data_IF_710879535364
#
_entry.id   IF_710879535364
#
_cell.length_a   1.000
_cell.length_b   1.000
_cell.length_c   1.000
_cell.angle_alpha   90.00
_cell.angle_beta   90.00
_cell.angle_gamma   90.00
#
_symmetry.space_group_name_H-M   'P 1'
#
loop_
_entity.id
_entity.type
_entity.pdbx_description
1 polymer ?
#
# COMPACT_ATOMS: atom_id res chain seq x y z
N UNK A 1 2.54 -39.62 -19.28
CA UNK A 1 1.87 -38.89 -18.00
C UNK A 1 3.28 -38.77 -16.92
N UNK A 2 3.97 -37.26 -17.17
CA UNK A 2 4.63 -36.81 -16.72
C UNK A 2 4.58 -36.52 -15.48
N UNK A 3 4.34 -36.81 -14.02
CA UNK A 3 3.93 -36.93 -13.15
C UNK A 3 4.84 -35.58 -12.08
N UNK A 4 4.67 -34.60 -12.40
CA UNK A 4 5.48 -33.56 -11.30
C UNK A 4 4.93 -33.36 -10.63
N UNK A 5 6.03 -33.93 -9.67
CA UNK A 5 5.92 -33.75 -8.32
C UNK A 5 6.82 -32.42 -7.73
N UNK A 6 5.50 -31.48 -7.67
CA UNK A 6 5.67 -29.88 -7.05
C UNK A 6 6.47 -30.25 -6.26
N UNK A 7 7.81 -30.23 -5.32
CA UNK A 7 7.73 -30.57 -4.00
C UNK A 7 8.35 -28.70 -3.64
N UNK A 8 6.75 -28.84 -2.60
CA UNK A 8 6.56 -27.83 -1.65
C UNK A 8 7.73 -27.43 -0.93
N UNK A 9 8.51 -27.22 -1.11
CA UNK A 9 9.78 -26.80 -0.44
C UNK A 9 9.09 -25.69 0.94
N UNK A 10 8.73 -26.08 1.50
CA UNK A 10 8.22 -25.29 2.76
C UNK A 10 9.08 -23.64 3.03
N UNK A 11 8.95 -22.96 3.01
CA UNK A 11 10.00 -21.84 3.19
C UNK A 11 9.95 -21.57 4.32
N UNK A 12 10.98 -21.72 4.92
CA UNK A 12 11.46 -21.68 6.37
C UNK A 12 11.84 -19.96 7.07
N UNK A 13 12.06 -18.98 6.09
CA UNK A 13 12.48 -17.81 6.47
C UNK A 13 11.06 -17.19 6.88
N UNK A 14 11.03 -16.31 8.04
CA UNK A 14 10.77 -15.39 8.59
C UNK A 14 9.99 -13.98 7.83
N UNK A 15 9.11 -14.27 7.13
CA UNK A 15 8.60 -12.68 6.62
C UNK A 15 8.89 -11.87 7.41
N UNK A 16 9.84 -10.85 6.59
CA UNK A 16 10.46 -9.98 7.05
C UNK A 16 9.30 -8.72 7.29
N UNK A 17 7.83 -8.38 6.49
CA UNK A 17 6.89 -7.99 6.46
C UNK A 17 5.88 -7.57 7.81
N UNK A 18 5.91 -8.96 8.03
CA UNK A 18 5.06 -8.97 9.53
C UNK A 18 5.54 -9.62 10.86
N UNK A 19 6.86 -9.76 10.62
CA UNK A 19 7.82 -10.83 11.80
C UNK A 19 7.65 -12.16 12.05
N UNK A 20 7.22 -12.93 10.87
CA UNK A 20 6.51 -14.06 11.09
C UNK A 20 4.63 -13.83 11.72
N UNK A 21 3.79 -12.77 12.21
CA UNK A 21 3.14 -13.23 12.46
C UNK A 21 1.68 -13.47 11.86
N UNK A 22 2.03 -13.73 10.61
CA UNK A 22 0.89 -13.67 9.03
C UNK A 22 0.06 -12.43 9.08
N UNK A 23 0.00 -11.29 10.10
CA UNK A 23 -0.89 -10.08 9.91
C UNK A 23 0.21 -9.18 10.03
N UNK A 24 -0.11 -8.23 9.02
CA UNK A 24 0.58 -6.79 9.49
C UNK A 24 -0.17 -5.74 10.01
N UNK A 25 0.47 -5.46 11.93
CA UNK A 25 -0.52 -4.28 12.72
C UNK A 25 0.30 -2.76 12.28
N UNK A 26 -0.30 -2.26 12.95
CA UNK A 26 0.52 -0.68 13.47
C UNK A 26 1.89 -0.87 13.30
N UNK A 27 2.29 -1.11 14.40
CA UNK A 27 3.86 -1.24 14.46
C UNK A 27 4.43 -1.94 13.02
N UNK A 28 4.68 -2.55 13.03
CA UNK A 28 4.70 -2.99 11.25
C UNK A 28 4.55 -1.99 10.01
N UNK A 29 3.42 -1.32 10.19
CA UNK A 29 3.25 -0.35 9.20
C UNK A 29 4.36 0.71 9.82
N UNK A 30 4.19 1.48 10.85
CA UNK A 30 5.34 2.48 11.49
C UNK A 30 6.75 1.99 10.62
N UNK A 31 6.93 0.55 11.36
CA UNK A 31 8.55 0.36 11.32
C UNK A 31 8.60 0.16 9.76
N UNK A 32 7.86 -0.30 8.95
CA UNK A 32 8.22 -0.05 7.43
C UNK A 32 7.83 1.38 6.72
N UNK A 33 7.49 2.59 7.45
CA UNK A 33 7.38 3.63 7.30
C UNK A 33 6.46 3.91 6.13
N UNK A 34 5.11 3.52 6.22
CA UNK A 34 3.87 2.60 5.29
C UNK A 34 2.30 3.48 5.92
N UNK A 35 2.65 4.25 7.40
CA UNK A 35 1.51 5.24 7.57
C UNK A 35 0.95 5.95 6.41
N UNK A 36 -0.12 6.00 6.22
CA UNK A 36 -0.86 6.94 5.43
C UNK A 36 -1.06 5.57 3.68
N UNK A 37 -0.14 4.83 3.72
CA UNK A 37 -0.23 4.00 2.67
C UNK A 37 -1.16 2.54 3.07
N UNK A 38 -0.80 2.18 4.20
CA UNK A 38 -0.81 0.94 4.64
C UNK A 38 -2.12 1.00 5.73
N UNK A 39 -3.09 -0.06 5.79
CA UNK A 39 -4.04 -0.52 6.89
C UNK A 39 -3.68 -1.76 7.46
N UNK A 40 -3.89 -2.29 9.26
CA UNK A 40 -3.54 -3.32 9.75
C UNK A 40 -4.45 -4.31 8.93
N UNK A 41 -3.82 -5.62 7.91
CA UNK A 41 -4.33 -6.36 7.44
C UNK A 41 -3.65 -8.23 7.57
N UNK A 42 -4.08 -9.19 6.82
CA UNK A 42 -3.28 -10.25 6.51
C UNK A 42 -2.21 -9.56 5.86
N UNK A 43 -1.11 -10.67 6.25
CA UNK A 43 -0.03 -10.35 5.52
C UNK A 43 0.54 -10.40 4.06
N UNK A 44 -0.06 -9.54 2.73
CA UNK A 44 0.06 -9.63 1.34
C UNK A 44 1.70 -10.62 1.44
N UNK A 45 2.32 -10.31 1.64
CA UNK A 45 3.74 -10.57 1.36
C UNK A 45 4.26 -11.96 1.51
N UNK A 46 3.58 -12.55 2.45
CA UNK A 46 3.76 -13.98 2.56
C UNK A 46 2.46 -14.97 2.51
N UNK A 47 1.18 -14.21 2.19
CA UNK A 47 -0.17 -14.55 1.88
C UNK A 47 -0.55 -15.31 3.11
N UNK A 48 -0.51 -14.86 4.53
CA UNK A 48 -0.39 -14.94 5.25
C UNK A 48 -0.35 -16.06 6.32
N UNK A 49 0.85 -16.63 5.43
CA UNK A 49 1.99 -17.69 6.16
C UNK A 49 2.56 -17.83 7.19
N UNK A 50 3.19 -16.19 7.34
CA UNK A 50 4.47 -15.77 8.20
C UNK A 50 5.42 -16.47 7.75
N UNK A 51 5.75 -17.20 6.53
CA UNK A 51 7.08 -17.27 5.77
C UNK A 51 6.93 -16.88 4.22
N UNK A 52 8.30 -16.68 4.05
CA UNK A 52 8.22 -16.11 2.24
C UNK A 52 9.41 -17.43 1.90
N UNK A 53 9.77 -17.45 0.67
CA UNK A 53 11.06 -18.10 0.20
C UNK A 53 11.83 -17.16 -0.20
N UNK A 54 13.06 -17.33 -0.57
CA UNK A 54 14.44 -16.40 -1.30
C UNK A 54 13.80 -15.42 -2.22
N UNK A 55 13.23 -16.01 -3.12
CA UNK A 55 12.67 -15.69 -4.24
C UNK A 55 11.93 -14.55 -4.26
N UNK A 56 11.32 -14.55 -3.11
CA UNK A 56 10.36 -12.98 -2.96
C UNK A 56 11.36 -12.25 -1.96
N UNK A 57 12.10 -12.35 -1.31
CA UNK A 57 12.75 -11.57 -1.07
C UNK A 57 13.91 -10.94 -1.69
N UNK A 58 14.06 -11.49 -3.05
CA UNK A 58 15.22 -11.37 -3.81
C UNK A 58 14.38 -10.29 -5.08
N UNK A 59 13.56 -10.53 -5.30
CA UNK A 59 12.30 -9.63 -6.37
C UNK A 59 11.27 -8.96 -5.44
N UNK A 60 10.86 -8.75 -4.73
CA UNK A 60 10.03 -7.69 -4.18
C UNK A 60 10.48 -7.16 -2.81
N UNK A 61 10.28 -5.73 -2.59
CA UNK A 61 10.21 -5.11 -1.68
C UNK A 61 9.83 -5.18 -0.42
N UNK A 62 10.07 -5.22 0.76
CA UNK A 62 8.96 -5.58 2.01
C UNK A 62 8.24 -4.55 1.92
N UNK A 63 8.36 -3.14 2.02
CA UNK A 63 7.46 -2.17 1.85
C UNK A 63 6.63 -1.90 0.29
N UNK A 64 7.00 -3.10 -0.50
CA UNK A 64 5.87 -2.28 -1.67
C UNK A 64 4.18 -2.50 -1.57
N UNK A 65 4.00 -1.12 -1.99
CA UNK A 65 2.89 -0.86 -1.73
C UNK A 65 1.75 -1.24 -2.19
N UNK A 66 1.58 -1.95 -3.61
CA UNK A 66 0.84 -2.63 -4.87
C UNK A 66 0.36 -4.34 -4.15
N UNK A 67 1.36 -4.72 -3.54
CA UNK A 67 1.40 -6.01 -2.90
C UNK A 67 0.40 -6.10 -2.26
N UNK A 68 -1.29 -6.01 -2.38
CA UNK A 68 -2.31 -6.39 -1.54
C UNK A 68 -2.97 -8.09 -1.77
N UNK A 69 -3.72 -8.16 -0.34
CA UNK A 69 -4.05 -9.55 -0.08
C UNK A 69 -4.84 -9.84 -1.41
N UNK A 70 -5.62 -9.20 -1.73
CA UNK A 70 -6.77 -9.16 -3.18
C UNK A 70 -6.16 -9.00 -4.05
N UNK A 71 -4.76 -9.00 -4.92
CA UNK A 71 -4.46 -9.51 -5.62
C UNK A 71 -4.24 -10.62 -5.95
N UNK A 72 -4.69 -11.10 -7.64
CA UNK A 72 -4.28 -12.57 -7.89
C UNK A 72 -3.56 -13.31 -7.98
N UNK A 73 -2.92 -14.50 -7.60
CA UNK A 73 -1.66 -14.71 -7.96
C UNK A 73 -0.82 -14.65 -9.09
N UNK A 74 -1.76 -14.72 -10.42
CA UNK A 74 -1.41 -14.03 -11.50
C UNK A 74 -0.47 -12.60 -11.80
N UNK A 75 -1.24 -11.49 -10.69
CA UNK A 75 -0.44 -10.30 -10.87
C UNK A 75 0.70 -10.32 -9.56
N UNK A 76 0.45 -11.24 -8.79
CA UNK A 76 1.80 -11.69 -7.51
C UNK A 76 2.94 -12.19 -8.91
N UNK A 77 2.79 -13.33 -9.57
CA UNK A 77 3.85 -13.29 -10.18
C UNK A 77 4.65 -12.27 -11.64
N UNK A 78 3.35 -11.70 -11.96
CA UNK A 78 3.95 -10.35 -12.89
C UNK A 78 4.42 -9.43 -12.05
N UNK A 79 5.05 -9.42 -10.70
CA UNK A 79 5.60 -8.52 -9.84
C UNK A 79 6.87 -9.18 -9.38
N UNK A 80 6.97 -10.66 -9.45
CA UNK A 80 8.07 -11.40 -8.93
C UNK A 80 9.08 -11.46 -10.31
N UNK A 81 8.05 -11.37 -11.30
CA UNK A 81 8.99 -11.50 -13.35
C UNK A 81 9.23 -10.32 -13.39
N UNK A 82 9.20 -9.05 -12.80
CA UNK A 82 9.29 -7.60 -12.87
C UNK A 82 8.72 -7.33 -14.40
N UNK A 83 7.58 -7.66 -14.05
CA UNK A 83 6.46 -7.42 -15.81
C UNK A 83 6.32 -5.60 -15.95
N UNK A 84 6.69 -4.86 -16.71
CA UNK A 84 7.00 -3.57 -16.86
C UNK A 84 5.60 -2.73 -16.74
N UNK A 85 4.57 -3.64 -17.21
CA UNK A 85 3.21 -2.66 -17.51
C UNK A 85 3.14 -3.04 -15.81
N UNK A 86 3.11 -3.98 -14.83
CA UNK A 86 2.64 -4.06 -13.41
C UNK A 86 2.95 -3.18 -12.93
N UNK A 87 4.60 -3.15 -12.82
CA UNK A 87 5.59 -2.46 -12.30
C UNK A 87 5.41 -0.61 -12.67
N UNK A 88 4.79 -0.61 -13.64
CA UNK A 88 4.78 0.88 -13.95
C UNK A 88 2.83 1.00 -13.43
N UNK A 89 2.09 0.38 -13.23
CA UNK A 89 0.93 0.35 -12.44
C UNK A 89 0.94 1.23 -10.82
N UNK A 90 1.78 -0.26 -10.38
CA UNK A 90 1.89 -0.17 -9.18
C UNK A 90 3.26 1.70 -8.65
N UNK A 91 4.20 2.08 -9.55
CA UNK A 91 4.48 3.24 -9.69
C UNK A 91 3.12 4.13 -9.52
N UNK A 92 2.33 4.17 -10.64
CA UNK A 92 1.55 5.10 -10.57
C UNK A 92 0.49 5.38 -9.44
N UNK A 93 0.07 4.31 -9.07
CA UNK A 93 -0.56 4.00 -7.27
C UNK A 93 0.25 4.91 -6.22
N UNK A 94 1.56 4.45 -6.33
CA UNK A 94 2.51 4.58 -5.36
C UNK A 94 2.46 6.54 -5.54
N UNK A 95 2.72 7.06 -6.35
CA UNK A 95 2.50 8.63 -7.25
C UNK A 95 1.59 9.30 -6.55
N UNK A 96 0.63 8.21 -6.80
CA UNK A 96 -1.25 8.79 -6.48
C UNK A 96 -1.56 9.35 -4.93
N UNK A 97 -0.83 8.14 -4.18
CA UNK A 97 -0.77 8.38 -3.29
C UNK A 97 -0.08 9.46 -2.41
N UNK A 98 1.00 9.70 -2.96
CA UNK A 98 2.26 10.41 -2.42
C UNK A 98 1.51 12.24 -2.68
N UNK A 99 0.91 11.72 -3.87
CA UNK A 99 0.63 13.33 -4.47
C UNK A 99 -0.94 13.74 -3.21
N UNK A 100 -1.64 12.94 -3.32
CA UNK A 100 -2.50 12.70 -2.26
C UNK A 100 -2.18 13.37 -0.85
N UNK A 101 -1.44 12.81 -0.26
CA UNK A 101 -1.03 12.91 1.06
C UNK A 101 -0.74 14.15 0.65
N UNK A 102 0.61 14.71 -0.31
CA UNK A 102 0.75 16.46 -0.63
C UNK A 102 0.02 17.59 -0.56
N UNK A 103 -1.09 16.86 -1.45
CA UNK A 103 -1.93 18.23 -1.56
C UNK A 103 -2.55 18.28 -0.16
N UNK A 104 -3.25 17.02 0.46
CA UNK A 104 -3.94 17.34 2.00
C UNK A 104 -3.34 18.02 3.18
N UNK A 105 -1.71 17.77 2.94
CA UNK A 105 -0.52 18.57 3.88
C UNK A 105 -0.98 19.92 3.76
N UNK A 106 -0.94 20.33 2.53
CA UNK A 106 -0.66 21.42 1.85
C UNK A 106 -1.69 22.68 2.08
N UNK A 107 -2.79 21.74 2.10
CA UNK A 107 -4.25 22.77 2.18
C UNK A 107 -4.75 22.65 4.11
N UNK A 108 -3.94 21.82 4.65
CA UNK A 108 -4.65 21.62 6.03
C UNK A 108 -3.60 22.85 6.50
N UNK A 109 -2.66 22.76 6.21
CA UNK A 109 -0.98 23.34 6.95
C UNK A 109 -1.02 24.98 6.67
N UNK A 110 -1.25 24.95 5.14
CA UNK A 110 -1.42 26.56 4.69
C UNK A 110 -2.72 27.45 5.03
N UNK A 111 -3.81 26.58 4.17
CA UNK A 111 -5.04 27.32 4.23
C UNK A 111 -5.92 26.77 5.13
N UNK A 112 -5.74 26.47 6.28
CA UNK A 112 -6.58 25.83 7.61
C UNK A 112 -7.89 24.92 7.05
N UNK A 113 -7.51 24.64 6.02
CA UNK A 113 -8.88 23.89 5.45
C UNK A 113 -9.16 22.60 6.47
N UNK A 114 -10.70 22.00 6.89
CA UNK A 114 -10.51 20.87 7.36
C UNK A 114 -10.80 19.53 6.10
N UNK A 115 -10.72 18.18 6.55
CA UNK A 115 -10.85 17.27 5.69
C UNK A 115 -11.91 17.42 4.69
N UNK A 116 -13.25 17.86 4.97
CA UNK A 116 -14.31 17.54 3.79
C UNK A 116 -14.00 19.08 2.87
N UNK A 117 -14.22 20.18 3.18
CA UNK A 117 -13.20 21.27 2.32
C UNK A 117 -12.11 20.58 1.53
N UNK A 118 -10.93 19.97 2.17
CA UNK A 118 -9.86 19.09 1.25
C UNK A 118 -10.68 18.20 0.13
N UNK A 119 -11.51 17.50 0.47
CA UNK A 119 -12.01 16.79 -0.40
C UNK A 119 -12.79 16.81 -1.36
N UNK A 120 -13.62 18.41 -1.03
CA UNK A 120 -14.84 18.74 -1.77
C UNK A 120 -13.94 19.52 -3.11
N UNK A 121 -12.69 20.07 -2.65
CA UNK A 121 -12.01 20.88 -3.67
C UNK A 121 -10.79 20.23 -4.68
N UNK A 122 -10.43 18.78 -3.81
CA UNK A 122 -9.89 17.65 -4.88
C UNK A 122 -10.52 17.41 -5.87
N UNK A 123 -11.88 16.57 -5.60
CA UNK A 123 -13.23 16.24 -6.57
C UNK A 123 -13.70 16.87 -7.55
N UNK A 124 -13.61 18.36 -7.17
CA UNK A 124 -13.81 19.45 -8.20
C UNK A 124 -12.15 19.88 -8.82
N UNK A 125 -11.26 19.55 -8.64
CA UNK A 125 -9.77 19.32 -9.80
C UNK A 125 -9.54 17.96 -10.49
N UNK A 126 -10.17 17.34 -10.04
CA UNK A 126 -9.84 15.87 -10.71
C UNK A 126 -10.04 15.59 -12.06
N UNK A 127 -9.17 15.23 -12.68
CA UNK A 127 -9.40 14.97 -14.25
C UNK A 127 -10.55 14.00 -14.32
N UNK A 128 -11.29 14.27 -15.31
CA UNK A 128 -12.43 12.87 -15.80
C UNK A 128 -12.00 11.39 -16.43
N UNK A 129 -10.74 11.73 -16.72
CA UNK A 129 -9.72 10.21 -16.58
C UNK A 129 -9.28 9.96 -15.96
N UNK A 130 -9.61 10.48 -14.47
CA UNK A 130 -8.68 9.78 -13.94
C UNK A 130 -8.09 8.39 -13.57
N UNK A 131 -6.88 7.77 -13.41
CA UNK A 131 -7.01 6.24 -13.41
C UNK A 131 -7.32 5.53 -12.16
N UNK A 132 -7.33 6.56 -11.16
CA UNK A 132 -7.84 6.14 -9.77
C UNK A 132 -8.82 7.42 -9.42
N UNK A 133 -9.75 6.61 -9.26
CA UNK A 133 -10.65 7.81 -8.47
C UNK A 133 -10.94 7.34 -6.95
N UNK A 134 -11.30 8.25 -5.81
CA UNK A 134 -11.79 7.45 -5.05
C UNK A 134 -13.21 8.38 -4.72
N UNK A 135 -14.33 7.69 -4.09
CA UNK A 135 -15.39 7.78 -3.35
C UNK A 135 -15.03 9.24 -2.66
N UNK A 136 -15.82 10.26 -2.69
CA UNK A 136 -16.17 11.19 -1.31
C UNK A 136 -15.94 10.60 -0.24
N UNK A 137 -16.47 9.76 0.43
CA UNK A 137 -16.34 9.38 1.70
C UNK A 137 -15.10 8.93 2.01
N UNK A 138 -14.59 7.72 1.22
CA UNK A 138 -13.49 7.61 1.13
C UNK A 138 -12.06 8.54 1.74
N UNK A 139 -12.13 9.44 0.65
CA UNK A 139 -11.70 10.39 0.47
C UNK A 139 -11.71 11.53 1.62
N UNK A 140 -12.70 11.72 2.36
CA UNK A 140 -12.92 12.11 3.73
C UNK A 140 -12.38 11.83 4.70
N UNK A 141 -12.49 10.23 4.95
CA UNK A 141 -11.81 9.42 6.07
C UNK A 141 -10.35 9.54 5.75
N UNK A 142 -9.66 9.43 4.99
CA UNK A 142 -8.17 9.31 4.39
C UNK A 142 -7.39 10.71 4.50
N UNK A 143 -8.00 12.57 4.37
CA UNK A 143 -7.86 13.33 4.64
C UNK A 143 -7.93 13.64 6.31
N UNK A 144 -9.06 13.05 6.84
CA UNK A 144 -8.66 13.07 8.42
C UNK A 144 -7.52 12.65 8.70
N UNK A 145 -7.22 11.24 8.24
CA UNK A 145 -5.80 10.41 9.09
C UNK A 145 -4.84 11.46 8.53
N UNK A 146 -4.55 11.74 7.66
CA UNK A 146 -3.46 12.58 7.37
C UNK A 146 -3.48 13.89 8.33
N UNK A 147 -4.66 14.77 8.58
CA UNK A 147 -4.77 15.93 9.88
C UNK A 147 -4.06 15.46 10.98
N UNK A 148 -4.64 14.52 11.27
CA UNK A 148 -4.33 13.43 12.24
C UNK A 148 -2.93 13.29 12.60
N UNK A 149 -2.30 12.92 12.05
CA UNK A 149 -0.67 12.20 11.89
C UNK A 149 0.14 13.52 11.91
N UNK A 150 -0.35 14.68 10.86
CA UNK A 150 0.16 15.94 11.54
C UNK A 150 0.06 17.39 11.92
N UNK A 151 -1.29 17.22 12.84
CA UNK A 151 -1.95 17.91 14.26
C UNK A 151 -0.78 18.20 15.33
N UNK A 152 0.43 17.15 15.34
CA UNK A 152 1.75 16.67 16.37
C UNK A 152 2.39 17.97 16.31
N UNK A 153 2.85 18.17 14.96
CA UNK A 153 3.75 18.72 14.55
C UNK A 153 3.36 20.46 14.89
N UNK A 154 2.16 21.08 15.28
CA UNK A 154 1.96 22.29 15.45
C UNK A 154 1.57 22.71 17.07
N UNK A 155 2.09 21.68 17.92
CA UNK A 155 1.54 22.24 19.31
C UNK A 155 3.29 22.04 20.14
#
# INVERSE_FOLDING_TARGET
MTIFNFLFRKSNIECPRCLGKAFVDWDDIRRLNQELKWTPAPCAYCLGSGKVDKEMLAKVPVDYTYLTIDLTESEMEKIKEGDQATLEKAKIRELFLDNLIKYAEHHYLNNQMDAESIADLYLKTEDEDAIFSVERKYLIQYVEKIIELKSPELN
#
